data_IF_996327339686
#
_entry.id   IF_996327339686
#
_cell.length_a   1.000
_cell.length_b   1.000
_cell.length_c   1.000
_cell.angle_alpha   90.00
_cell.angle_beta   90.00
_cell.angle_gamma   90.00
#
_symmetry.space_group_name_H-M   'P 1'
#
loop_
_entity.id
_entity.type
_entity.pdbx_description
1 polymer ?
#
# COMPACT_ATOMS: atom_id res chain seq x y z
N UNK A 1 10.59 -43.75 -41.26
CA UNK A 1 12.06 -42.82 -40.49
C UNK A 1 12.72 -43.03 -39.76
N UNK A 2 13.69 -43.71 -39.77
CA UNK A 2 14.48 -44.25 -38.28
C UNK A 2 15.32 -43.54 -37.74
N UNK A 3 15.02 -43.03 -36.13
CA UNK A 3 15.68 -42.46 -35.60
C UNK A 3 16.74 -43.10 -35.38
N UNK A 4 17.89 -42.60 -35.21
CA UNK A 4 19.32 -43.12 -34.59
C UNK A 4 19.26 -42.79 -33.54
N UNK A 5 19.02 -44.08 -32.73
CA UNK A 5 18.74 -44.41 -31.19
C UNK A 5 20.53 -45.22 -31.25
N UNK A 6 21.70 -44.93 -30.85
CA UNK A 6 23.07 -45.11 -30.63
C UNK A 6 23.36 -46.37 -29.23
N UNK A 7 22.38 -47.38 -29.72
CA UNK A 7 22.01 -48.71 -28.55
C UNK A 7 23.72 -48.86 -28.19
N UNK A 8 24.21 -48.16 -26.92
CA UNK A 8 25.64 -48.84 -26.00
C UNK A 8 26.44 -48.31 -26.20
N UNK A 9 26.12 -46.50 -26.84
CA UNK A 9 27.61 -45.71 -25.72
C UNK A 9 26.69 -45.68 -24.94
N UNK A 10 28.31 -45.07 -23.59
CA UNK A 10 28.30 -44.71 -22.12
C UNK A 10 27.69 -43.59 -22.32
N UNK A 11 26.73 -43.15 -21.24
CA UNK A 11 26.74 -41.72 -21.01
C UNK A 11 27.79 -41.04 -21.08
N UNK A 12 27.57 -39.73 -22.30
CA UNK A 12 28.47 -38.70 -22.39
C UNK A 12 28.64 -37.89 -20.83
N UNK A 13 29.60 -37.53 -19.94
CA UNK A 13 29.57 -36.72 -18.99
C UNK A 13 29.37 -35.24 -19.28
N UNK A 14 27.92 -34.72 -19.36
CA UNK A 14 27.68 -33.57 -20.21
C UNK A 14 27.96 -32.63 -19.06
N UNK A 15 29.17 -31.77 -18.72
CA UNK A 15 29.75 -30.60 -18.37
C UNK A 15 28.60 -29.88 -18.22
N UNK A 16 27.91 -29.46 -17.05
CA UNK A 16 27.28 -28.70 -16.70
C UNK A 16 27.99 -27.15 -16.19
N UNK A 17 27.61 -26.82 -17.80
CA UNK A 17 28.31 -25.40 -17.25
C UNK A 17 27.76 -24.16 -16.56
N UNK A 18 28.08 -23.85 -15.42
CA UNK A 18 27.59 -22.46 -15.05
C UNK A 18 27.70 -21.52 -15.62
N UNK A 19 26.75 -20.93 -16.15
CA UNK A 19 26.21 -19.39 -16.67
C UNK A 19 26.63 -18.41 -15.55
N UNK A 20 26.79 -17.59 -15.96
CA UNK A 20 27.14 -16.45 -15.66
C UNK A 20 27.55 -16.17 -13.90
N UNK A 21 28.38 -17.58 -13.39
CA UNK A 21 28.77 -18.18 -12.40
C UNK A 21 29.28 -16.71 -10.95
N UNK A 22 30.51 -16.08 -11.52
CA UNK A 22 30.25 -14.40 -10.76
C UNK A 22 29.53 -13.56 -10.41
N UNK A 23 28.65 -13.98 -11.33
CA UNK A 23 27.33 -12.57 -11.09
C UNK A 23 26.32 -13.40 -9.79
N UNK A 24 26.11 -14.69 -9.73
CA UNK A 24 25.20 -15.28 -9.22
C UNK A 24 26.03 -15.56 -8.05
N UNK A 25 27.22 -15.69 -7.70
CA UNK A 25 27.71 -15.36 -6.33
C UNK A 25 27.40 -14.66 -5.92
N UNK A 26 27.44 -13.04 -6.56
CA UNK A 26 27.59 -11.94 -5.91
C UNK A 26 26.32 -11.38 -5.62
N UNK A 27 25.01 -12.17 -6.52
CA UNK A 27 23.70 -11.79 -6.04
C UNK A 27 23.60 -12.70 -4.29
N UNK A 28 24.15 -13.69 -4.71
CA UNK A 28 24.05 -14.59 -3.23
C UNK A 28 24.67 -14.09 -1.94
N UNK A 29 25.82 -13.56 -2.42
CA UNK A 29 26.71 -12.36 -1.35
C UNK A 29 25.27 -11.07 -0.95
N UNK A 30 24.97 -10.29 -1.95
CA UNK A 30 24.16 -9.22 -1.20
C UNK A 30 22.41 -9.60 -0.63
N UNK A 31 22.36 -10.91 -1.35
CA UNK A 31 21.11 -11.82 -0.71
C UNK A 31 21.56 -12.08 0.52
N UNK A 32 22.60 -12.20 1.14
CA UNK A 32 23.36 -12.84 2.83
C UNK A 32 23.81 -11.48 3.60
N UNK A 33 23.93 -10.39 2.91
CA UNK A 33 24.30 -9.05 3.34
C UNK A 33 23.21 -8.17 3.69
N UNK A 34 21.66 -8.14 3.31
CA UNK A 34 21.03 -7.67 3.20
C UNK A 34 19.82 -8.06 3.29
N UNK A 35 19.72 -8.38 4.75
CA UNK A 35 18.34 -9.52 5.39
C UNK A 35 17.05 -9.09 5.25
N UNK A 36 16.85 -8.15 5.29
CA UNK A 36 15.34 -6.89 4.54
C UNK A 36 15.10 -7.19 3.30
N UNK A 37 15.81 -7.84 2.58
CA UNK A 37 15.60 -8.11 0.88
C UNK A 37 16.02 -9.38 0.28
N UNK A 38 15.51 -10.05 -0.96
CA UNK A 38 15.69 -11.33 -1.43
C UNK A 38 15.94 -10.94 -2.85
N UNK A 39 17.84 -11.18 -3.03
CA UNK A 39 18.29 -10.38 -4.00
C UNK A 39 18.43 -11.79 -5.25
N UNK A 40 18.65 -12.10 -7.02
CA UNK A 40 18.29 -12.56 -7.62
C UNK A 40 18.56 -12.09 -8.50
N UNK A 41 19.63 -13.01 -9.45
CA UNK A 41 20.44 -13.02 -10.39
C UNK A 41 19.66 -13.21 -11.91
N UNK A 42 18.95 -12.92 -13.13
CA UNK A 42 18.23 -13.16 -14.04
C UNK A 42 18.83 -13.35 -15.49
N UNK A 43 19.33 -14.76 -15.68
CA UNK A 43 20.14 -14.96 -17.24
C UNK A 43 19.48 -14.52 -18.12
N UNK A 44 18.15 -14.35 -18.25
CA UNK A 44 17.25 -13.66 -19.62
C UNK A 44 17.87 -12.47 -19.95
N UNK A 45 18.19 -11.11 -18.57
CA UNK A 45 18.21 -10.09 -18.56
C UNK A 45 19.67 -9.69 -18.29
N UNK A 46 20.29 -10.45 -17.81
CA UNK A 46 21.63 -10.31 -17.12
C UNK A 46 21.24 -8.88 -16.11
N UNK A 47 20.93 -9.30 -15.60
CA UNK A 47 20.46 -7.87 -14.84
C UNK A 47 20.00 -8.90 -12.99
N UNK A 48 20.70 -7.95 -12.02
CA UNK A 48 20.02 -8.29 -10.54
C UNK A 48 19.07 -7.74 -10.21
N UNK A 49 18.10 -8.39 -9.65
CA UNK A 49 16.93 -8.11 -8.97
C UNK A 49 16.64 -8.50 -7.67
N UNK A 50 16.31 -7.07 -6.34
CA UNK A 50 16.31 -6.83 -5.29
C UNK A 50 14.77 -6.85 -5.25
N UNK A 51 14.07 -8.03 -4.01
CA UNK A 51 12.69 -7.76 -3.57
C UNK A 51 12.62 -7.28 -1.98
N UNK A 52 12.15 -6.31 -1.98
CA UNK A 52 12.17 -6.15 -0.34
C UNK A 52 10.68 -7.35 0.70
N UNK A 53 11.21 -7.63 2.05
CA UNK A 53 10.69 -8.75 2.65
C UNK A 53 10.20 -7.93 3.92
N UNK A 54 9.86 -6.26 3.72
CA UNK A 54 9.22 -5.84 4.93
C UNK A 54 7.63 -5.35 4.62
N UNK A 55 6.97 -5.39 5.58
CA UNK A 55 5.61 -5.40 4.97
C UNK A 55 4.94 -3.91 4.43
N UNK A 56 5.02 -3.26 3.27
CA UNK A 56 4.77 -2.58 2.37
C UNK A 56 3.34 -2.72 1.79
N UNK A 57 2.65 -1.30 1.68
CA UNK A 57 1.33 -1.35 0.98
C UNK A 57 1.60 -1.32 -0.68
N UNK A 58 2.82 -1.68 -0.84
CA UNK A 58 2.93 -1.84 -2.03
C UNK A 58 4.49 -2.64 -2.40
N UNK A 59 4.62 -3.70 -3.13
CA UNK A 59 5.87 -4.31 -3.27
C UNK A 59 6.87 -3.76 -3.83
N UNK A 60 7.95 -3.27 -3.22
CA UNK A 60 9.25 -2.96 -3.58
C UNK A 60 9.84 -3.55 -4.60
N UNK A 61 10.23 -3.71 -5.61
CA UNK A 61 11.21 -4.36 -6.31
C UNK A 61 12.06 -3.05 -6.99
N UNK A 62 13.36 -3.65 -7.56
CA UNK A 62 14.36 -2.85 -7.68
C UNK A 62 15.00 -3.75 -8.71
N UNK A 63 15.52 -3.25 -9.50
CA UNK A 63 16.35 -4.05 -11.51
C UNK A 63 17.60 -3.36 -11.29
N UNK A 64 18.96 -3.67 -11.03
CA UNK A 64 19.92 -2.90 -12.06
C UNK A 64 21.54 -3.88 -12.71
N UNK A 65 21.61 -3.63 -14.18
CA UNK A 65 22.38 -4.54 -14.70
C UNK A 65 23.66 -5.23 -13.59
N UNK A 66 24.25 -3.93 -12.76
CA UNK A 66 24.97 -4.09 -11.66
C UNK A 66 24.65 -4.58 -10.22
N UNK A 67 25.89 -5.06 -9.92
CA UNK A 67 25.78 -5.16 -8.12
C UNK A 67 26.02 -4.06 -6.84
N UNK A 68 26.29 -3.11 -7.98
CA UNK A 68 26.94 -1.90 -7.49
C UNK A 68 25.56 -1.15 -6.91
N UNK A 69 25.38 -1.10 -8.61
CA UNK A 69 24.00 -0.25 -8.79
C UNK A 69 22.69 -0.51 -8.38
N UNK A 70 22.45 -1.85 -7.92
CA UNK A 70 21.23 -2.69 -7.25
C UNK A 70 21.39 -1.80 -5.50
N UNK A 71 22.62 -2.16 -5.07
CA UNK A 71 22.69 -1.95 -3.90
C UNK A 71 22.55 -0.27 -3.34
N UNK A 72 22.65 0.49 -4.16
CA UNK A 72 22.24 1.97 -3.95
C UNK A 72 21.14 2.49 -4.33
N UNK A 73 20.22 1.15 -4.78
CA UNK A 73 18.73 1.74 -5.32
C UNK A 73 18.10 0.93 -3.99
N UNK A 74 18.27 0.18 -3.43
CA UNK A 74 18.05 -0.75 -2.08
C UNK A 74 18.15 0.04 -1.20
N UNK A 75 19.46 1.00 -1.43
CA UNK A 75 19.78 1.76 -0.51
C UNK A 75 19.08 3.11 -0.32
N UNK A 76 18.23 3.49 -1.81
CA UNK A 76 17.31 4.56 -2.16
C UNK A 76 15.82 4.58 -1.26
N UNK A 77 15.60 2.71 -1.73
CA UNK A 77 14.03 2.52 -1.35
C UNK A 77 14.00 2.26 0.05
N UNK A 78 15.25 1.76 0.74
CA UNK A 78 14.96 1.88 2.39
C UNK A 78 15.00 2.99 3.02
N UNK A 79 15.71 4.30 1.97
CA UNK A 79 15.21 5.83 2.63
C UNK A 79 14.29 6.07 2.60
N UNK A 80 13.34 5.80 1.60
CA UNK A 80 12.15 6.30 1.04
C UNK A 80 11.44 5.37 2.05
N UNK A 81 11.37 4.34 2.12
CA UNK A 81 10.67 3.36 3.60
C UNK A 81 10.84 4.28 5.13
N UNK A 82 11.97 4.71 5.05
CA UNK A 82 12.23 5.39 6.49
C UNK A 82 11.35 6.26 6.30
N UNK A 83 11.47 7.26 5.14
CA UNK A 83 10.95 8.68 5.01
C UNK A 83 9.48 8.75 5.18
N UNK A 84 8.73 7.18 4.37
CA UNK A 84 7.46 6.92 4.92
C UNK A 84 6.97 6.56 6.37
N UNK A 85 7.60 6.11 6.62
CA UNK A 85 7.52 5.49 7.84
C UNK A 85 6.80 6.78 9.16
N UNK A 86 6.85 7.91 8.69
CA UNK A 86 6.35 9.04 9.74
C UNK A 86 4.99 8.43 10.32
N UNK A 87 5.18 8.35 11.57
CA UNK A 87 3.22 7.95 12.27
C UNK A 87 2.70 9.02 12.12
N UNK A 88 1.45 8.93 11.03
CA UNK A 88 0.45 9.92 11.26
C UNK A 88 -0.30 9.49 12.20
N UNK A 89 -0.15 9.87 13.45
CA UNK A 89 -0.81 9.86 14.66
C UNK A 89 -2.34 9.14 14.26
N UNK A 90 -2.67 8.11 13.55
CA UNK A 90 -4.42 8.16 13.80
C UNK A 90 -4.79 8.56 14.68
N UNK A 91 -5.14 10.04 14.55
CA UNK A 91 -6.08 10.49 15.65
C UNK A 91 -7.64 9.35 15.49
N UNK A 92 -7.81 9.01 16.61
CA UNK A 92 -8.91 8.40 16.55
C UNK A 92 -10.22 9.05 16.71
N UNK A 93 -11.10 8.34 15.31
CA UNK A 93 -11.99 8.77 14.98
C UNK A 93 -12.75 9.01 16.37
N UNK A 94 -12.42 10.21 17.44
CA UNK A 94 -13.31 10.43 18.30
C UNK A 94 -14.68 11.02 17.50
N UNK A 95 -15.30 9.69 17.44
CA UNK A 95 -17.31 9.92 17.13
C UNK A 95 -17.72 10.87 17.60
N UNK A 96 -18.20 11.91 16.90
CA UNK A 96 -18.67 13.48 17.93
C UNK A 96 -19.71 12.89 18.42
N UNK A 97 -19.81 13.26 20.09
CA UNK A 97 -21.15 12.99 20.39
C UNK A 97 -22.23 13.42 20.11
N UNK A 98 -23.12 11.85 19.66
CA UNK A 98 -23.95 12.61 18.99
C UNK A 98 -24.98 13.44 19.28
N UNK A 99 -25.28 14.86 19.07
CA UNK A 99 -25.95 15.66 19.49
C UNK A 99 -27.13 15.20 19.19
N UNK A 100 -27.75 15.30 20.49
CA UNK A 100 -29.94 15.04 20.50
C UNK A 100 -30.05 16.36 20.31
N UNK A 101 -30.38 16.57 18.69
CA UNK A 101 -31.42 17.46 18.06
C UNK A 101 -32.82 17.24 18.69
N UNK A 102 -33.14 17.88 19.98
CA UNK A 102 -34.11 17.94 19.99
C UNK A 102 -34.72 19.07 21.39
N UNK A 103 -34.01 20.58 21.22
CA UNK A 103 -34.87 21.50 21.42
C UNK A 103 -34.80 22.66 20.38
N UNK A 104 -35.94 22.76 19.46
CA UNK A 104 -36.17 24.09 18.75
C UNK A 104 -36.93 25.19 19.69
N UNK A 105 -35.79 25.84 19.59
CA UNK A 105 -35.70 27.32 20.63
C UNK A 105 -36.87 27.66 19.45
N UNK A 106 -38.01 27.79 19.49
CA UNK A 106 -39.08 29.36 19.02
C UNK A 106 -38.69 30.13 20.19
N UNK A 107 -38.23 31.13 19.28
CA UNK A 107 -37.74 32.83 20.13
C UNK A 107 -39.10 33.19 21.03
N UNK A 108 -38.48 34.58 21.34
CA UNK A 108 -39.65 35.55 22.18
C UNK A 108 -39.94 36.37 21.31
N UNK A 109 -41.32 36.78 21.21
CA UNK A 109 -41.63 37.60 21.05
C UNK A 109 -43.08 38.12 21.19
N UNK A 110 -43.87 38.79 21.52
CA UNK A 110 -45.13 39.68 21.69
C UNK A 110 -46.07 39.02 22.34
N UNK A 111 -46.44 39.06 23.55
CA UNK A 111 -47.73 39.23 24.43
C UNK A 111 -47.91 41.18 24.88
N UNK A 112 -48.31 41.72 24.04
CA UNK A 112 -49.84 43.04 24.19
C UNK A 112 -50.50 42.58 25.39
N UNK A 113 -50.63 43.67 25.96
CA UNK A 113 -51.65 43.26 27.39
C UNK A 113 -53.12 43.72 26.83
N UNK A 114 -54.03 43.17 27.90
CA UNK A 114 -55.83 43.04 27.72
C UNK A 114 -56.52 44.40 27.95
N UNK A 115 -57.43 44.70 27.06
CA UNK A 115 -58.10 44.81 27.62
C UNK A 115 -59.65 45.28 26.92
N UNK A 116 -61.12 44.61 27.46
CA UNK A 116 -61.78 44.88 27.06
C UNK A 116 -62.93 45.42 26.16
N UNK A 117 -64.42 44.94 25.98
CA UNK A 117 -65.28 45.19 25.92
C UNK A 117 -66.20 44.74 24.24
N UNK A 118 -67.27 43.52 25.37
CA UNK A 118 -68.40 43.70 25.44
C UNK A 118 -69.14 43.79 24.05
N UNK A 119 -69.87 43.26 23.66
CA UNK A 119 -71.54 43.19 23.20
C UNK A 119 -71.94 42.48 21.63
N UNK A 120 -72.83 41.26 22.03
CA UNK A 120 -73.85 40.91 21.34
C UNK A 120 -74.73 41.90 20.26
N UNK A 121 -76.21 41.65 19.76
CA UNK A 121 -76.04 40.50 18.72
C UNK A 121 -76.71 41.12 17.74
N UNK A 122 -76.68 40.41 16.78
CA UNK A 122 -77.90 41.15 15.52
C UNK A 122 -78.24 39.71 14.31
N UNK A 123 -78.69 38.93 14.14
CA UNK A 123 -79.53 38.30 13.41
C UNK A 123 -81.12 38.72 13.11
N UNK A 124 -81.10 39.09 12.00
CA UNK A 124 -82.51 39.29 10.80
C UNK A 124 -82.22 39.07 9.66
N UNK A 125 -82.28 38.22 9.03
CA UNK A 125 -83.90 38.29 8.05
C UNK A 125 -84.48 38.77 7.45
N UNK A 126 -84.86 38.30 6.39
CA UNK A 126 -85.42 38.80 5.08
C UNK A 126 -84.22 39.65 4.06
#
# INVERSE_FOLDING_TARGET
>A
MTGRHRDGQPYASVYQRVWDGPARAEAERLDQAWADWTVLYSLGKRSFYAVASWDSPQVVVVEDPTSEGLEGRMQEAEMVRMLQATPTPHGGEERPPAEPRDRGTAGPQDRGPARRRRSSPGGRAA
#
